data_IF_432884412501
#
_entry.id   IF_432884412501
#
_cell.length_a   1.000
_cell.length_b   1.000
_cell.length_c   1.000
_cell.angle_alpha   90.00
_cell.angle_beta   90.00
_cell.angle_gamma   90.00
#
_symmetry.space_group_name_H-M   'P 1'
#
loop_
_entity.id
_entity.type
_entity.pdbx_description
1 polymer ?
#
# COMPACT_ATOMS: atom_id res chain seq x y z
N UNK A 1 -8.72 -20.51 4.06
CA UNK A 1 -7.20 -19.67 3.69
C UNK A 1 -7.61 -17.73 4.81
N UNK A 2 -6.53 -17.16 4.78
CA UNK A 2 -7.34 -16.10 5.73
C UNK A 2 -7.84 -14.95 4.46
N UNK A 3 -7.26 -15.12 3.19
CA UNK A 3 -8.36 -14.68 1.90
C UNK A 3 -9.93 -15.06 2.04
N UNK A 4 -9.81 -16.05 2.29
CA UNK A 4 -11.41 -16.69 1.82
C UNK A 4 -12.47 -16.28 2.97
N UNK A 5 -11.55 -16.18 4.50
CA UNK A 5 -12.11 -15.75 5.38
C UNK A 5 -12.72 -14.54 5.63
N UNK A 6 -12.07 -13.59 5.05
CA UNK A 6 -12.17 -11.94 4.55
C UNK A 6 -13.24 -12.12 3.84
N UNK A 7 -13.37 -12.99 2.52
CA UNK A 7 -14.61 -12.92 1.97
C UNK A 7 -15.57 -13.01 2.31
N UNK A 8 -15.94 -14.27 2.81
CA UNK A 8 -16.73 -14.66 3.62
C UNK A 8 -17.68 -14.02 4.56
N UNK A 9 -16.96 -13.29 5.37
CA UNK A 9 -17.15 -12.59 6.43
C UNK A 9 -18.03 -10.87 5.59
N UNK A 10 -17.38 -10.66 4.56
CA UNK A 10 -18.01 -9.65 3.69
C UNK A 10 -19.22 -9.57 2.56
N UNK A 11 -19.73 -10.27 2.77
CA UNK A 11 -20.78 -10.68 1.33
C UNK A 11 -21.53 -8.94 0.96
N UNK A 12 -21.29 -8.89 -0.28
CA UNK A 12 -22.10 -7.68 -0.80
C UNK A 12 -20.86 -6.68 -0.71
N UNK A 13 -20.01 -6.82 -0.32
CA UNK A 13 -18.86 -5.76 -0.51
C UNK A 13 -18.07 -5.95 -1.83
N UNK A 14 -17.16 -4.89 -2.69
CA UNK A 14 -16.62 -4.80 -3.44
C UNK A 14 -15.59 -5.35 -3.08
N UNK A 15 -15.09 -6.83 -2.74
CA UNK A 15 -13.53 -6.97 -2.63
C UNK A 15 -13.43 -8.64 -3.68
N UNK A 16 -12.19 -8.57 -4.36
CA UNK A 16 -11.92 -9.62 -4.94
C UNK A 16 -10.32 -9.71 -5.11
N UNK A 17 -10.75 -11.46 -4.10
CA UNK A 17 -9.22 -12.38 -3.73
C UNK A 17 -8.37 -12.11 -4.90
N UNK A 18 -6.82 -12.00 -4.26
CA UNK A 18 -6.04 -12.79 -5.56
C UNK A 18 -4.91 -13.32 -4.64
N UNK A 19 -4.33 -14.37 -5.27
CA UNK A 19 -3.93 -15.53 -4.32
C UNK A 19 -2.43 -15.78 -5.28
N UNK A 20 -2.11 -14.71 -5.83
CA UNK A 20 -0.37 -14.62 -6.38
C UNK A 20 -0.45 -12.85 -6.59
N UNK A 21 1.06 -12.59 -6.33
CA UNK A 21 0.99 -11.15 -6.20
C UNK A 21 1.05 -10.33 -7.83
N UNK A 22 1.24 -11.25 -9.05
CA UNK A 22 1.01 -11.12 -10.37
C UNK A 22 -0.18 -10.71 -10.31
N UNK A 23 -1.33 -11.78 -10.12
CA UNK A 23 -2.71 -11.20 -10.37
C UNK A 23 -3.30 -10.15 -9.84
N UNK A 24 -3.01 -10.00 -8.84
CA UNK A 24 -3.11 -8.88 -7.59
C UNK A 24 -2.58 -7.57 -8.62
N UNK A 25 -1.83 -7.36 -8.90
CA UNK A 25 -0.75 -6.33 -9.60
C UNK A 25 -1.99 -5.87 -11.30
N UNK A 26 -1.97 -7.06 -11.71
CA UNK A 26 -2.92 -6.79 -12.92
C UNK A 26 -4.20 -6.52 -12.97
N UNK A 27 -4.71 -6.89 -11.61
CA UNK A 27 -6.18 -6.31 -11.63
C UNK A 27 -6.20 -4.79 -11.54
N UNK A 28 -5.38 -4.25 -10.90
CA UNK A 28 -5.55 -2.81 -10.57
C UNK A 28 -5.53 -1.71 -11.83
N UNK A 29 -6.31 -0.76 -11.89
CA UNK A 29 -6.01 0.58 -12.79
C UNK A 29 -4.93 0.96 -12.24
N UNK A 30 -4.36 1.27 -13.37
CA UNK A 30 -2.83 2.36 -13.58
C UNK A 30 -3.55 3.73 -13.58
N UNK A 31 -2.31 4.64 -12.98
CA UNK A 31 -1.55 4.03 -12.17
C UNK A 31 -2.17 3.49 -11.32
N UNK A 32 -1.26 2.74 -10.39
CA UNK A 32 -1.47 1.67 -9.61
C UNK A 32 -1.28 2.08 -8.09
N UNK A 33 -2.20 2.01 -7.49
CA UNK A 33 -2.14 2.39 -5.80
C UNK A 33 -2.61 1.20 -4.96
N UNK A 34 -1.01 1.03 -4.50
CA UNK A 34 -1.14 -0.35 -3.57
C UNK A 34 -0.80 0.62 -2.00
N UNK A 35 -1.97 -0.55 -1.22
CA UNK A 35 -1.94 0.38 0.61
C UNK A 35 -1.40 -0.75 0.88
N UNK A 36 -0.05 -0.98 2.04
CA UNK A 36 0.49 -1.82 2.34
C UNK A 36 0.29 -1.92 3.83
N UNK A 37 0.07 -2.84 4.57
CA UNK A 37 -0.80 -3.15 5.88
C UNK A 37 -0.01 -4.60 6.45
N UNK A 38 1.09 -4.46 6.20
CA UNK A 38 2.32 -5.62 6.60
C UNK A 38 3.26 -4.95 7.94
N UNK A 39 3.42 -5.95 8.73
CA UNK A 39 4.17 -5.82 9.70
C UNK A 39 5.63 -5.03 9.77
N UNK A 40 5.96 -3.78 10.17
CA UNK A 40 7.41 -2.96 9.96
C UNK A 40 8.57 -3.56 9.51
N UNK A 41 9.24 -2.60 9.20
CA UNK A 41 10.58 -3.54 8.65
C UNK A 41 10.87 -4.47 7.67
N UNK A 42 11.20 -5.43 7.95
CA UNK A 42 11.61 -6.32 7.07
C UNK A 42 11.02 -6.74 5.86
N UNK A 43 9.69 -7.54 6.86
CA UNK A 43 8.34 -7.88 5.95
C UNK A 43 8.16 -6.90 4.83
N UNK A 44 7.66 -5.15 5.15
CA UNK A 44 7.30 -4.48 4.37
C UNK A 44 8.61 -4.68 3.00
N UNK A 45 10.03 -4.51 3.63
CA UNK A 45 11.16 -4.46 2.20
C UNK A 45 10.97 -5.32 1.58
N UNK A 46 10.22 -6.54 2.31
CA UNK A 46 10.47 -8.17 1.70
C UNK A 46 9.23 -7.96 0.23
N UNK A 47 7.79 -7.45 1.11
CA UNK A 47 6.55 -7.28 0.31
C UNK A 47 6.78 -5.93 -1.43
N UNK A 48 8.00 -5.08 -1.03
CA UNK A 48 7.89 -4.20 -2.10
C UNK A 48 9.11 -4.51 -2.46
N UNK A 49 9.84 -5.28 -2.54
CA UNK A 49 10.72 -6.49 -3.09
C UNK A 49 9.79 -7.28 -4.32
N UNK A 50 9.16 -8.12 -3.62
CA UNK A 50 7.91 -8.97 -4.61
C UNK A 50 7.22 -8.28 -5.51
N UNK A 51 6.83 -6.95 -5.71
CA UNK A 51 5.95 -5.99 -6.24
C UNK A 51 6.63 -5.46 -7.04
N UNK A 52 7.96 -4.51 -7.18
CA UNK A 52 8.36 -3.91 -8.18
C UNK A 52 8.77 -4.48 -9.49
N UNK A 53 8.57 -5.89 -9.56
CA UNK A 53 8.56 -6.44 -10.94
C UNK A 53 7.72 -6.43 -11.66
N UNK A 54 6.64 -6.02 -11.12
CA UNK A 54 5.11 -6.47 -12.16
C UNK A 54 4.41 -4.70 -12.10
N UNK A 55 5.45 -3.76 -11.62
CA UNK A 55 5.17 -2.31 -11.69
C UNK A 55 5.75 -1.58 -12.95
N UNK A 56 4.84 -0.38 -12.97
CA UNK A 56 5.26 0.03 -14.14
C UNK A 56 5.50 1.54 -13.11
N UNK A 57 6.54 2.38 -14.32
CA UNK A 57 6.85 3.77 -13.99
C UNK A 57 5.62 4.35 -13.31
N UNK A 58 5.95 5.25 -12.52
CA UNK A 58 4.53 6.18 -12.24
C UNK A 58 4.06 5.43 -10.96
N UNK A 59 3.90 4.39 -10.99
CA UNK A 59 3.23 3.06 -10.09
C UNK A 59 3.38 3.66 -8.47
N UNK A 60 2.57 3.54 -7.50
CA UNK A 60 2.40 4.12 -6.14
C UNK A 60 2.25 3.02 -4.74
N UNK A 61 3.14 3.03 -4.44
CA UNK A 61 3.12 2.35 -3.27
C UNK A 61 2.84 2.92 -1.72
N UNK A 62 1.94 2.46 -0.94
CA UNK A 62 1.53 3.26 0.10
C UNK A 62 1.85 2.67 1.76
N UNK A 63 2.88 2.80 2.18
CA UNK A 63 3.12 2.22 3.70
C UNK A 63 2.31 3.07 4.42
N UNK A 64 1.08 2.00 5.11
CA UNK A 64 0.21 2.60 6.16
C UNK A 64 0.79 1.93 7.54
N UNK A 65 1.56 1.37 7.49
CA UNK A 65 2.67 0.91 8.67
C UNK A 65 2.59 2.00 10.05
N UNK A 66 2.92 1.38 10.71
CA UNK A 66 3.85 2.06 12.07
C UNK A 66 5.41 1.87 11.77
N UNK A 67 5.46 2.50 10.92
CA UNK A 67 7.00 2.51 10.47
C UNK A 67 8.13 3.64 10.92
N UNK A 68 9.20 3.33 11.00
CA UNK A 68 10.05 4.26 11.79
C UNK A 68 10.43 5.38 10.59
N UNK A 69 10.48 6.67 10.56
CA UNK A 69 10.45 8.03 9.55
C UNK A 69 11.75 7.34 8.66
N UNK A 70 12.86 7.18 8.88
CA UNK A 70 14.08 6.88 8.44
C UNK A 70 14.09 5.97 7.49
N UNK A 71 13.12 4.33 7.42
CA UNK A 71 12.89 3.60 6.85
C UNK A 71 12.20 4.23 5.86
N UNK A 72 10.80 4.78 6.16
CA UNK A 72 9.97 5.62 4.66
C UNK A 72 11.39 6.73 3.80
N UNK A 73 12.01 6.89 4.22
CA UNK A 73 12.90 8.30 3.68
C UNK A 73 13.78 7.31 3.09
N UNK A 74 14.22 6.22 3.09
CA UNK A 74 15.41 5.32 2.52
C UNK A 74 14.55 4.14 1.27
N UNK A 75 13.88 4.25 1.77
CA UNK A 75 12.44 3.17 0.72
C UNK A 75 12.25 4.39 -0.20
N UNK A 76 11.47 5.74 0.30
CA UNK A 76 10.72 6.72 -1.23
C UNK A 76 12.09 7.25 -1.64
N UNK A 77 13.55 7.27 -1.27
CA UNK A 77 14.53 7.34 -2.54
C UNK A 77 15.04 6.20 -3.64
N UNK A 78 15.49 5.18 -2.68
CA UNK A 78 15.52 3.43 -3.28
C UNK A 78 14.21 3.59 -4.74
N UNK A 79 12.67 3.75 -4.15
CA UNK A 79 11.58 3.92 -5.29
C UNK A 79 12.00 4.77 -6.46
N UNK A 80 11.82 5.80 -6.13
CA UNK A 80 12.17 7.15 -6.65
C UNK A 80 12.91 7.11 -7.83
N UNK A 81 13.94 6.48 -7.11
CA UNK A 81 15.31 6.05 -8.49
C UNK A 81 14.95 5.14 -9.40
N UNK A 82 13.95 4.02 -9.03
CA UNK A 82 13.29 3.31 -10.30
C UNK A 82 12.37 3.73 -10.94
N UNK A 83 11.44 5.03 -10.45
CA UNK A 83 10.33 5.34 -11.20
C UNK A 83 9.22 5.08 -10.60
N UNK A 84 8.96 4.59 -9.25
CA UNK A 84 7.81 4.27 -8.48
C UNK A 84 7.80 5.55 -7.22
N UNK A 85 6.68 5.90 -7.20
CA UNK A 85 5.66 6.28 -6.29
C UNK A 85 6.29 5.73 -4.59
N UNK A 86 6.38 6.80 -3.64
CA UNK A 86 6.27 6.02 -2.57
C UNK A 86 6.06 7.52 -1.41
N UNK A 87 4.45 6.89 -1.00
CA UNK A 87 3.87 7.45 0.08
C UNK A 87 3.67 6.77 1.56
N UNK A 88 4.75 7.18 2.48
CA UNK A 88 4.57 6.51 3.92
C UNK A 88 3.35 7.25 4.49
N UNK A 89 2.66 6.52 5.32
CA UNK A 89 1.14 7.62 5.78
C UNK A 89 0.94 6.45 6.70
N UNK A 90 1.03 7.48 8.04
CA UNK A 90 0.52 7.21 9.59
C UNK A 90 -0.96 7.09 9.39
N UNK A 91 -1.20 5.90 10.03
CA UNK A 91 -3.11 5.91 10.36
C UNK A 91 -3.17 5.71 11.65
N UNK A 92 -4.28 6.24 12.24
CA UNK A 92 -4.20 6.25 13.83
C UNK A 92 -5.86 6.17 14.26
N UNK A 93 -6.07 5.41 15.22
CA UNK A 93 -7.16 5.40 15.33
C UNK A 93 -8.06 3.86 15.69
N UNK A 94 -6.75 3.29 15.68
CA UNK A 94 -7.25 1.31 16.18
C UNK A 94 -7.97 1.12 15.29
N UNK A 95 -8.19 -0.25 15.51
CA UNK A 95 -8.87 -1.00 14.82
C UNK A 95 -10.70 0.03 14.36
N UNK A 96 -11.16 0.02 15.34
CA UNK A 96 -12.56 0.93 14.97
C UNK A 96 -12.66 2.20 14.10
N UNK A 97 -11.36 3.02 14.56
CA UNK A 97 -10.86 4.19 13.38
C UNK A 97 -10.67 3.66 12.62
N UNK A 98 -9.92 2.61 12.27
CA UNK A 98 -9.52 2.14 11.06
C UNK A 98 -11.35 1.75 9.61
N UNK A 99 -11.83 1.33 10.57
CA UNK A 99 -13.37 0.98 10.38
C UNK A 99 -14.07 2.14 9.82
N UNK A 100 -14.24 3.18 10.69
CA UNK A 100 -15.16 4.61 10.92
C UNK A 100 -14.44 5.50 10.33
N UNK A 101 -13.15 6.11 10.32
CA UNK A 101 -12.56 7.11 10.29
C UNK A 101 -11.08 7.69 10.61
N UNK A 102 -10.54 6.81 10.10
CA UNK A 102 -8.92 7.21 10.95
C UNK A 102 -8.72 8.34 10.91
N UNK A 103 -7.53 8.93 11.38
CA UNK A 103 -6.68 9.80 11.02
C UNK A 103 -5.43 9.62 10.05
N UNK A 104 -5.54 10.33 8.72
CA UNK A 104 -4.29 9.81 7.99
C UNK A 104 -3.62 10.94 8.10
N UNK A 105 -2.31 10.55 8.00
CA UNK A 105 -0.95 11.72 7.97
C UNK A 105 0.15 11.41 6.68
N UNK A 106 -0.36 11.29 5.28
CA UNK A 106 0.54 11.02 4.71
C UNK A 106 1.83 11.68 4.08
N UNK A 107 2.75 11.41 3.80
CA UNK A 107 4.42 12.11 3.37
C UNK A 107 4.72 11.11 2.23
N UNK A 108 5.18 12.07 1.15
CA UNK A 108 5.67 11.83 0.01
C UNK A 108 5.97 12.69 -1.39
N UNK A 109 5.93 11.85 -2.42
CA UNK A 109 5.66 12.80 -3.89
C UNK A 109 4.45 13.55 -3.68
N UNK A 110 4.74 14.69 -4.06
CA UNK A 110 3.10 15.59 -4.22
C UNK A 110 2.41 14.79 -5.08
N UNK A 111 2.67 14.78 -6.02
CA UNK A 111 2.09 14.47 -7.49
C UNK A 111 1.18 13.37 -7.08
N UNK A 112 1.90 12.25 -6.90
CA UNK A 112 1.49 10.62 -6.18
C UNK A 112 0.32 10.81 -5.61
N UNK A 113 0.63 11.63 -3.96
CA UNK A 113 -0.25 11.79 -3.10
C UNK A 113 -1.48 12.63 -3.81
N UNK A 114 -1.58 13.33 -4.58
CA UNK A 114 -2.44 14.05 -5.45
C UNK A 114 -3.42 13.11 -6.38
N UNK A 115 -2.96 12.19 -6.29
CA UNK A 115 -3.63 10.56 -7.26
C UNK A 115 -4.31 9.79 -6.57
N UNK A 116 -4.32 10.30 -4.82
CA UNK A 116 -4.49 9.15 -3.46
C UNK A 116 -5.59 10.05 -2.36
N UNK A 117 -5.21 11.58 -2.67
CA UNK A 117 -5.96 12.50 -2.19
C UNK A 117 -7.29 12.01 -1.65
N UNK A 118 -8.39 11.78 -3.23
CA UNK A 118 -9.55 11.59 -3.19
C UNK A 118 -9.89 10.64 -2.45
#
# INVERSE_FOLDING_TARGET
DKTDEVIAENPGKNLAPYYTVEEFVESLEKPRRILLMVKAGEATDKTIASLTPHLDKGDILIDGGNTYYQDTIRRNRELSDQGFNFIGTGVSGGEEGALKGPSIMPGGQKEAYELVAP
#
